data_IF_495177380976
#
_entry.id   IF_495177380976
#
_cell.length_a   1.000
_cell.length_b   1.000
_cell.length_c   1.000
_cell.angle_alpha   90.00
_cell.angle_beta   90.00
_cell.angle_gamma   90.00
#
_symmetry.space_group_name_H-M   'P 1'
#
loop_
_entity.id
_entity.type
_entity.pdbx_description
1 polymer ?
#
# COMPACT_ATOMS: atom_id res chain seq x y z
N UNK A 1 70.68 -23.66 10.85
CA UNK A 1 69.43 -22.88 11.66
C UNK A 1 67.97 -24.06 11.17
N UNK A 2 68.22 -24.78 12.24
CA UNK A 2 67.37 -26.14 11.87
C UNK A 2 65.58 -25.41 12.66
N UNK A 3 65.02 -25.47 11.28
CA UNK A 3 63.45 -25.63 12.29
C UNK A 3 63.29 -26.54 12.64
N UNK A 4 62.22 -26.33 13.95
CA UNK A 4 62.06 -27.37 14.93
C UNK A 4 61.01 -28.39 14.13
N UNK A 5 61.56 -29.58 14.31
CA UNK A 5 60.32 -30.43 13.97
C UNK A 5 59.32 -30.47 15.25
N UNK A 6 58.77 -29.77 15.47
CA UNK A 6 57.56 -29.43 16.48
C UNK A 6 56.27 -29.03 15.81
N UNK A 7 56.55 -28.52 14.75
CA UNK A 7 55.35 -28.07 13.94
C UNK A 7 54.48 -29.29 13.46
N UNK A 8 55.08 -30.13 12.75
CA UNK A 8 54.65 -31.27 12.14
C UNK A 8 53.86 -32.39 12.93
N UNK A 9 54.18 -32.32 13.97
CA UNK A 9 53.73 -32.92 15.56
C UNK A 9 52.73 -32.19 16.00
N UNK A 10 52.79 -31.15 16.36
CA UNK A 10 51.54 -30.41 16.89
C UNK A 10 50.33 -29.89 16.26
N UNK A 11 50.75 -30.49 14.40
CA UNK A 11 49.40 -30.61 13.38
C UNK A 11 48.98 -31.96 13.34
N UNK A 12 49.65 -33.09 14.03
CA UNK A 12 49.31 -34.12 13.67
C UNK A 12 48.36 -35.05 15.32
N UNK A 13 48.98 -33.95 16.30
CA UNK A 13 48.36 -34.00 17.49
C UNK A 13 46.32 -34.36 17.56
N UNK A 14 46.31 -35.26 18.32
CA UNK A 14 44.87 -35.65 18.37
C UNK A 14 43.93 -34.34 19.05
N UNK A 15 44.39 -33.33 20.03
CA UNK A 15 43.97 -32.43 20.31
C UNK A 15 43.78 -31.10 19.25
N UNK A 16 44.93 -31.38 18.52
CA UNK A 16 44.77 -30.04 17.39
C UNK A 16 43.95 -30.73 16.49
N UNK A 17 43.66 -31.96 15.93
CA UNK A 17 42.66 -32.35 14.82
C UNK A 17 40.89 -31.77 15.41
N UNK A 18 40.85 -32.61 16.72
CA UNK A 18 39.36 -32.41 17.62
C UNK A 18 39.44 -30.71 17.50
N UNK A 19 40.32 -30.02 18.14
CA UNK A 19 40.39 -28.45 17.73
C UNK A 19 39.68 -27.89 16.45
N UNK A 20 40.47 -28.40 14.90
CA UNK A 20 39.79 -28.46 13.73
C UNK A 20 38.91 -28.38 13.76
N UNK A 21 38.18 -29.58 13.93
CA UNK A 21 36.84 -30.21 13.78
C UNK A 21 35.73 -29.16 14.50
N UNK A 22 36.08 -29.01 15.48
CA UNK A 22 35.25 -28.24 16.40
C UNK A 22 34.81 -26.50 15.33
N UNK A 23 36.16 -25.93 15.43
CA UNK A 23 36.21 -25.12 14.63
C UNK A 23 35.29 -25.50 13.64
N UNK A 24 35.23 -26.59 12.42
CA UNK A 24 34.86 -26.63 11.03
C UNK A 24 32.93 -26.34 11.57
N UNK A 25 33.03 -27.66 12.35
CA UNK A 25 31.22 -27.37 12.70
C UNK A 25 31.08 -26.35 12.95
N UNK A 26 31.78 -25.23 13.62
CA UNK A 26 31.19 -24.09 14.35
C UNK A 26 30.72 -23.03 12.80
N UNK A 27 31.94 -23.11 12.40
CA UNK A 27 31.94 -22.70 10.75
C UNK A 27 30.81 -22.47 10.01
N UNK A 28 30.56 -24.38 10.09
CA UNK A 28 29.65 -24.85 9.41
C UNK A 28 27.94 -24.43 9.69
N UNK A 29 27.94 -24.50 11.12
CA UNK A 29 26.72 -24.05 12.15
C UNK A 29 26.48 -22.68 11.61
N UNK A 30 27.76 -21.81 11.66
CA UNK A 30 27.36 -20.79 11.51
C UNK A 30 26.75 -19.82 9.79
N UNK A 31 27.71 -20.35 9.34
CA UNK A 31 26.64 -20.50 7.63
C UNK A 31 25.71 -21.22 7.35
N UNK A 32 25.27 -22.25 8.25
CA UNK A 32 23.67 -22.85 8.08
C UNK A 32 22.88 -22.01 8.27
N UNK A 33 23.60 -21.33 9.76
CA UNK A 33 22.46 -20.24 10.89
C UNK A 33 22.14 -18.92 9.79
N UNK A 34 22.79 -18.48 8.56
CA UNK A 34 23.01 -17.65 8.07
C UNK A 34 21.73 -17.86 6.85
N UNK A 35 20.45 -17.82 7.15
CA UNK A 35 19.28 -18.05 6.88
C UNK A 35 19.32 -17.07 5.50
N UNK A 36 18.86 -17.70 4.07
CA UNK A 36 18.28 -16.31 3.17
C UNK A 36 17.07 -16.21 3.61
N UNK A 37 17.45 -14.90 3.84
CA UNK A 37 16.34 -14.10 3.93
C UNK A 37 15.39 -14.11 2.60
N UNK A 38 14.60 -14.70 2.64
CA UNK A 38 13.63 -14.87 1.83
C UNK A 38 12.73 -13.15 1.34
N UNK A 39 12.80 -13.16 -0.14
CA UNK A 39 12.20 -11.50 -0.55
C UNK A 39 11.59 -11.25 0.54
N UNK A 40 10.66 -12.45 0.94
CA UNK A 40 8.72 -11.99 1.41
C UNK A 40 9.26 -11.06 2.75
N UNK A 41 10.53 -11.26 3.70
CA UNK A 41 10.51 -10.68 4.64
C UNK A 41 11.30 -9.31 4.85
N UNK A 42 11.38 -8.73 3.78
CA UNK A 42 12.90 -7.53 3.92
C UNK A 42 11.39 -6.23 4.11
N UNK A 43 12.25 -5.29 5.21
CA UNK A 43 11.38 -4.41 5.53
C UNK A 43 11.05 -3.29 4.38
N UNK A 44 10.28 -2.53 4.00
CA UNK A 44 10.37 -1.66 2.70
C UNK A 44 10.94 -1.23 2.16
N UNK A 45 11.86 0.15 3.14
CA UNK A 45 13.39 0.07 3.07
C UNK A 45 14.48 -0.55 1.81
N UNK A 46 14.36 -2.19 2.62
CA UNK A 46 15.49 -3.14 2.37
C UNK A 46 15.11 -3.46 0.88
N UNK A 47 13.74 -3.50 0.67
CA UNK A 47 13.29 -3.70 -0.74
C UNK A 47 13.97 -2.51 -2.14
N UNK A 48 13.46 -1.29 -1.31
CA UNK A 48 13.92 -0.37 -2.43
C UNK A 48 15.69 -0.30 -2.37
N UNK A 49 16.06 -0.30 -1.53
CA UNK A 49 17.71 -0.01 -2.29
C UNK A 49 18.40 -1.48 -2.75
N UNK A 50 17.46 -2.85 -2.54
CA UNK A 50 17.83 -3.86 -3.02
C UNK A 50 17.15 -3.70 -4.88
N UNK A 51 16.11 -2.97 -4.92
CA UNK A 51 15.37 -2.60 -6.38
C UNK A 51 16.83 -1.37 -7.34
N UNK A 52 17.45 -0.74 -6.24
CA UNK A 52 18.30 -0.05 -6.52
C UNK A 52 19.48 -0.53 -7.06
N UNK A 53 19.67 -1.22 -6.41
CA UNK A 53 20.99 -2.35 -6.62
C UNK A 53 20.85 -3.30 -7.90
N UNK A 54 19.92 -3.41 -8.04
CA UNK A 54 19.31 -4.63 -9.51
C UNK A 54 19.52 -3.76 -10.59
N UNK A 55 18.99 -2.35 -10.85
CA UNK A 55 18.62 -1.26 -11.38
C UNK A 55 19.92 -1.04 -12.17
N UNK A 56 21.03 -1.10 -10.65
CA UNK A 56 22.78 -0.29 -11.22
C UNK A 56 23.37 -1.74 -11.91
N UNK A 57 23.16 -2.64 -11.47
CA UNK A 57 23.61 -4.04 -12.26
C UNK A 57 22.90 -4.05 -13.80
N UNK A 58 22.13 -3.47 -14.20
CA UNK A 58 21.56 -3.49 -15.85
C UNK A 58 20.11 -5.00 -15.63
N UNK A 59 20.07 -5.32 -13.80
CA UNK A 59 19.13 -6.17 -14.56
C UNK A 59 17.71 -6.08 -13.94
N UNK A 60 16.64 -6.03 -14.87
CA UNK A 60 15.07 -5.35 -14.41
C UNK A 60 14.60 -6.18 -13.11
N UNK A 61 14.29 -5.29 -12.25
CA UNK A 61 13.73 -5.63 -11.03
C UNK A 61 12.58 -6.44 -10.85
N UNK A 62 12.40 -7.05 -10.33
CA UNK A 62 11.07 -8.13 -10.13
C UNK A 62 10.49 -7.37 -9.75
N UNK A 63 9.33 -6.34 -10.44
CA UNK A 63 8.31 -5.30 -9.47
C UNK A 63 7.75 -6.21 -9.08
N UNK A 64 7.52 -6.09 -7.65
CA UNK A 64 5.63 -6.48 -7.86
C UNK A 64 5.06 -6.06 -8.01
N UNK A 65 3.84 -6.55 -8.79
CA UNK A 65 2.51 -6.33 -9.28
C UNK A 65 1.93 -5.30 -8.65
N UNK A 66 1.84 -4.60 -8.01
CA UNK A 66 1.02 -3.75 -7.29
C UNK A 66 0.06 -2.99 -7.59
N UNK A 67 -1.09 -4.55 -7.76
CA UNK A 67 -2.29 -3.72 -8.39
C UNK A 67 -2.77 -2.53 -7.29
N UNK A 68 -2.86 -1.68 -8.20
CA UNK A 68 -4.16 -0.57 -7.94
C UNK A 68 -5.24 -0.95 -7.46
N UNK A 69 -5.38 -0.08 -5.89
CA UNK A 69 -6.92 0.17 -5.05
C UNK A 69 -7.46 -0.27 -6.00
N UNK A 70 -7.86 0.53 -7.18
CA UNK A 70 -9.07 0.28 -8.37
C UNK A 70 -8.89 -1.36 -8.86
N UNK A 71 -7.96 -1.78 -8.97
CA UNK A 71 -7.88 -2.52 -9.79
C UNK A 71 -8.70 -4.15 -8.54
N UNK A 72 -8.22 -4.23 -8.04
CA UNK A 72 -8.29 -4.77 -6.76
C UNK A 72 -10.28 -4.52 -6.37
N UNK A 73 -10.74 -3.48 -6.21
CA UNK A 73 -12.32 -3.49 -6.57
C UNK A 73 -12.89 -3.65 -7.49
N UNK A 74 -12.16 -3.47 -9.09
CA UNK A 74 -12.74 -3.73 -9.96
C UNK A 74 -12.89 -5.26 -9.96
N UNK A 75 -11.84 -6.39 -9.63
CA UNK A 75 -11.90 -7.94 -9.48
C UNK A 75 -12.87 -7.56 -8.75
N UNK A 76 -12.95 -7.87 -7.17
CA UNK A 76 -14.14 -7.79 -6.39
C UNK A 76 -15.57 -7.69 -6.88
N UNK A 77 -15.69 -6.72 -7.72
CA UNK A 77 -17.58 -6.15 -8.35
C UNK A 77 -17.27 -7.04 -9.18
N UNK A 78 -16.85 -7.44 -10.49
CA UNK A 78 -16.84 -8.32 -11.43
C UNK A 78 -17.51 -9.40 -11.00
N UNK A 79 -16.37 -9.98 -9.62
CA UNK A 79 -16.53 -11.39 -9.29
C UNK A 79 -17.76 -11.55 -8.49
N UNK A 80 -18.45 -10.23 -7.83
CA UNK A 80 -19.60 -10.26 -7.35
C UNK A 80 -20.79 -10.09 -8.21
N UNK A 81 -20.69 -10.04 -9.15
CA UNK A 81 -21.67 -9.90 -10.44
C UNK A 81 -21.69 -10.59 -11.38
N UNK A 82 -20.77 -11.52 -11.64
CA UNK A 82 -21.04 -12.67 -12.02
C UNK A 82 -21.49 -13.88 -11.03
N UNK A 83 -21.38 -13.53 -9.80
CA UNK A 83 -22.03 -14.89 -9.15
C UNK A 83 -23.59 -14.17 -9.21
N UNK A 84 -23.88 -13.26 -9.28
CA UNK A 84 -25.66 -13.10 -9.38
C UNK A 84 -26.29 -13.19 -10.81
N UNK A 85 -25.23 -13.39 -11.77
CA UNK A 85 -25.29 -13.74 -13.09
C UNK A 85 -25.25 -12.58 -14.25
N UNK A 86 -24.62 -11.32 -13.41
CA UNK A 86 -25.00 -10.24 -14.28
C UNK A 86 -23.43 -10.15 -14.95
N UNK A 87 -23.29 -9.81 -16.23
CA UNK A 87 -22.28 -9.44 -16.69
C UNK A 87 -21.67 -7.72 -16.72
N UNK A 88 -20.43 -7.38 -16.02
CA UNK A 88 -20.42 -5.98 -15.72
C UNK A 88 -20.26 -5.04 -16.89
N UNK A 89 -20.74 -4.01 -17.72
CA UNK A 89 -20.28 -3.17 -18.57
C UNK A 89 -19.49 -3.02 -18.86
N UNK A 90 -18.80 -3.55 -20.20
CA UNK A 90 -17.53 -3.19 -20.82
C UNK A 90 -17.17 -1.79 -21.20
N UNK A 91 -18.16 -0.84 -20.77
CA UNK A 91 -17.98 0.44 -21.64
C UNK A 91 -18.08 1.51 -20.56
N UNK A 92 -17.87 0.93 -19.35
CA UNK A 92 -17.67 2.27 -18.19
C UNK A 92 -16.64 1.53 -17.61
N UNK A 93 -15.14 2.30 -18.15
CA UNK A 93 -14.06 1.61 -16.89
C UNK A 93 -14.07 2.24 -15.73
N UNK A 94 -14.84 2.59 -14.99
CA UNK A 94 -14.81 2.87 -13.97
C UNK A 94 -16.13 2.26 -13.09
N UNK A 95 -16.79 1.61 -12.50
CA UNK A 95 -17.63 1.34 -11.53
C UNK A 95 -17.54 2.58 -10.27
N UNK A 96 -18.42 3.16 -10.13
CA UNK A 96 -18.67 4.52 -9.26
C UNK A 96 -18.89 3.68 -8.18
N UNK A 97 -17.61 4.13 -7.02
CA UNK A 97 -17.21 3.59 -5.94
C UNK A 97 -18.43 4.54 -4.93
N UNK A 98 -19.80 3.59 -4.80
CA UNK A 98 -20.72 4.37 -3.99
C UNK A 98 -19.96 5.40 -2.72
N UNK A 99 -20.10 6.60 -3.17
CA UNK A 99 -19.15 7.51 -2.31
C UNK A 99 -19.97 8.28 -0.92
N UNK A 100 -20.90 7.79 -0.60
CA UNK A 100 -22.21 7.81 0.38
C UNK A 100 -22.88 8.77 0.31
N UNK A 101 -24.10 8.97 0.79
CA UNK A 101 -25.28 10.05 0.98
C UNK A 101 -24.52 11.29 0.58
N UNK A 102 -23.49 12.21 0.94
CA UNK A 102 -23.10 13.18 0.82
C UNK A 102 -22.55 13.25 -0.74
N UNK A 103 -22.14 12.15 -1.47
CA UNK A 103 -21.20 12.52 -3.10
C UNK A 103 -22.50 11.87 -3.65
N UNK A 104 -23.28 11.56 -3.49
CA UNK A 104 -24.50 11.13 -4.15
C UNK A 104 -25.21 12.31 -4.44
N UNK A 105 -25.68 12.89 -3.22
CA UNK A 105 -26.42 13.96 -3.39
C UNK A 105 -25.57 15.22 -3.66
N UNK A 106 -24.80 15.17 -4.08
CA UNK A 106 -23.86 16.82 -4.37
C UNK A 106 -23.54 16.31 -6.17
N UNK A 107 -23.63 14.99 -6.45
CA UNK A 107 -23.08 14.80 -7.77
C UNK A 107 -24.64 14.83 -8.59
N UNK A 108 -25.68 14.65 -8.02
CA UNK A 108 -27.01 14.77 -8.42
C UNK A 108 -27.54 16.33 -8.09
N UNK A 109 -27.08 17.17 -8.04
CA UNK A 109 -27.21 18.41 -7.97
C UNK A 109 -25.83 19.08 -8.64
N UNK A 110 -25.19 18.61 -9.21
CA UNK A 110 -24.22 18.83 -10.84
C UNK A 110 -23.25 18.99 -10.32
N UNK A 111 -22.61 18.68 -8.91
CA UNK A 111 -21.10 18.70 -8.69
C UNK A 111 -20.35 17.48 -9.77
N UNK A 112 -19.38 17.83 -10.34
CA UNK A 112 -18.63 16.60 -10.89
C UNK A 112 -18.20 15.83 -10.08
N UNK A 113 -17.77 14.83 -10.64
CA UNK A 113 -17.38 13.74 -9.75
C UNK A 113 -16.13 13.67 -9.64
N UNK A 114 -15.07 14.55 -10.11
CA UNK A 114 -13.49 14.56 -9.51
C UNK A 114 -13.67 15.50 -9.17
N UNK A 115 -14.29 16.85 -8.81
CA UNK A 115 -14.09 17.81 -8.11
C UNK A 115 -14.80 17.10 -6.12
N UNK A 116 -16.23 16.14 -6.40
CA UNK A 116 -16.74 15.44 -5.46
C UNK A 116 -15.71 14.80 -4.57
N UNK A 117 -14.08 14.18 -5.68
CA UNK A 117 -13.52 13.18 -5.27
C UNK A 117 -12.38 13.94 -4.24
N UNK A 118 -12.06 14.96 -4.63
CA UNK A 118 -11.31 15.93 -4.32
C UNK A 118 -11.20 16.31 -3.02
N UNK A 119 -13.24 16.79 -2.98
CA UNK A 119 -13.62 16.94 -1.72
C UNK A 119 -13.69 16.04 -0.63
N UNK A 120 -13.86 14.80 -1.27
CA UNK A 120 -14.07 13.11 0.39
C UNK A 120 -12.57 13.18 0.33
N UNK A 121 -11.59 13.59 -0.54
CA UNK A 121 -9.76 13.18 -0.06
C UNK A 121 -9.81 14.26 1.08
N UNK A 122 -9.71 15.51 1.02
CA UNK A 122 -9.69 16.64 2.07
C UNK A 122 -10.84 16.69 3.22
N UNK A 123 -11.52 16.42 2.61
CA UNK A 123 -12.67 16.24 4.15
C UNK A 123 -12.46 15.71 5.55
N UNK A 124 -11.72 14.32 5.79
CA UNK A 124 -10.93 14.05 7.08
C UNK A 124 -9.90 14.77 7.32
N UNK A 125 -9.36 15.66 6.73
CA UNK A 125 -8.53 17.16 7.44
C UNK A 125 -9.18 18.43 7.71
N UNK A 126 -10.18 18.76 6.84
CA UNK A 126 -10.55 20.05 7.61
C UNK A 126 -11.33 19.95 8.95
N UNK A 127 -11.26 21.30 9.45
CA UNK A 127 -12.10 21.37 10.68
C UNK A 127 -13.69 21.38 10.52
N UNK A 128 -14.01 21.67 11.48
CA UNK A 128 -15.45 21.41 11.72
C UNK A 128 -16.16 22.54 10.52
N UNK A 129 -15.73 24.07 10.55
CA UNK A 129 -15.99 24.83 10.25
C UNK A 129 -15.92 24.87 8.73
N UNK A 130 -14.28 24.64 8.22
CA UNK A 130 -13.98 24.16 6.58
C UNK A 130 -15.06 23.50 6.02
N UNK A 131 -15.39 22.34 6.68
CA UNK A 131 -16.47 21.73 5.74
C UNK A 131 -17.38 22.05 5.73
N UNK A 132 -17.85 23.33 5.97
CA UNK A 132 -19.56 23.86 5.48
C UNK A 132 -18.86 24.95 4.35
N UNK A 133 -17.72 25.49 4.78
CA UNK A 133 -17.19 26.69 3.69
C UNK A 133 -16.68 25.96 2.26
N UNK A 134 -16.48 24.51 2.55
CA UNK A 134 -16.03 23.77 1.19
C UNK A 134 -17.51 23.38 0.13
N UNK A 135 -18.46 23.06 0.87
CA UNK A 135 -19.88 23.00 0.74
C UNK A 135 -20.48 23.89 0.13
N UNK A 136 -20.47 24.97 0.70
CA UNK A 136 -20.92 26.60 0.29
C UNK A 136 -19.93 26.48 -1.48
N UNK A 137 -18.89 26.49 -1.26
CA UNK A 137 -17.84 27.17 -2.20
C UNK A 137 -18.45 25.91 -3.51
N UNK A 138 -18.68 24.63 -3.26
CA UNK A 138 -18.97 23.60 -4.19
C UNK A 138 -20.61 23.82 -4.88
N UNK A 139 -21.20 24.48 -3.90
CA UNK A 139 -22.48 24.59 -4.40
C UNK A 139 -22.90 26.07 -5.19
N UNK A 140 -21.40 27.10 -5.09
CA UNK A 140 -21.38 28.09 -5.63
C UNK A 140 -20.94 28.11 -7.15
N UNK A 141 -20.64 26.39 -7.43
CA UNK A 141 -19.80 26.35 -8.84
C UNK A 141 -20.78 26.70 -9.90
N UNK A 142 -20.40 27.15 -11.16
CA UNK A 142 -21.12 27.51 -11.91
C UNK A 142 -22.10 26.58 -12.84
N UNK A 143 -21.96 24.82 -12.64
CA UNK A 143 -22.55 24.01 -13.15
C UNK A 143 -23.28 23.29 -11.37
N UNK A 144 -23.31 24.04 -10.53
CA UNK A 144 -24.28 23.24 -9.01
C UNK A 144 -25.60 23.88 -8.99
N UNK A 145 -26.39 23.13 -8.95
CA UNK A 145 -27.72 23.32 -8.92
C UNK A 145 -28.59 23.57 -7.81
N UNK A 146 -27.80 24.15 -6.56
CA UNK A 146 -28.38 24.15 -5.51
C UNK A 146 -29.31 25.38 -4.59
N UNK A 147 -30.64 25.22 -4.35
CA UNK A 147 -31.51 26.14 -3.57
C UNK A 147 -30.69 26.28 -2.12
N UNK A 148 -31.08 27.18 -1.57
CA UNK A 148 -30.29 27.58 -0.05
C UNK A 148 -31.01 26.58 0.58
N UNK A 149 -32.13 25.62 0.33
CA UNK A 149 -32.64 24.70 1.25
C UNK A 149 -31.57 23.46 1.38
N UNK A 150 -31.05 23.25 -0.45
CA UNK A 150 -30.75 21.77 -0.42
C UNK A 150 -28.95 22.06 -0.26
N UNK A 151 -28.23 23.08 -0.05
CA UNK A 151 -27.29 23.55 0.34
C UNK A 151 -26.81 23.23 2.17
N UNK A 152 -28.11 23.67 2.96
CA UNK A 152 -28.35 23.49 4.21
C UNK A 152 -27.73 22.00 4.82
N UNK A 153 -29.09 21.12 3.22
CA UNK A 153 -28.77 19.66 3.49
C UNK A 153 -27.85 18.67 3.29
N UNK A 154 -26.83 19.77 2.36
CA UNK A 154 -25.37 19.18 2.15
C UNK A 154 -24.48 19.19 3.46
N UNK A 155 -24.88 20.64 3.61
CA UNK A 155 -23.98 20.82 4.79
C UNK A 155 -24.55 19.50 5.96
N UNK A 156 -25.34 19.45 6.38
CA UNK A 156 -25.54 18.33 7.35
C UNK A 156 -25.04 16.86 6.75
N UNK A 157 -25.36 16.38 5.46
CA UNK A 157 -24.78 15.13 4.97
C UNK A 157 -23.21 15.37 4.89
N UNK A 158 -22.46 16.32 5.02
CA UNK A 158 -20.84 16.40 4.56
C UNK A 158 -20.29 16.42 6.33
N UNK A 159 -21.39 16.90 7.36
CA UNK A 159 -20.86 17.12 8.51
C UNK A 159 -21.17 15.55 8.89
N UNK A 160 -21.91 14.68 8.65
CA UNK A 160 -22.15 13.51 9.21
C UNK A 160 -21.23 12.46 8.45
N UNK A 161 -20.76 13.03 7.11
CA UNK A 161 -19.54 11.89 6.47
C UNK A 161 -18.19 12.15 6.86
N UNK A 162 -18.04 13.73 7.74
CA UNK A 162 -16.51 14.39 8.37
C UNK A 162 -16.63 13.67 9.87
N UNK A 163 -17.75 12.90 10.14
CA UNK A 163 -17.94 12.30 11.89
C UNK A 163 -17.57 10.97 11.61
N UNK A 164 -18.09 10.64 10.13
CA UNK A 164 -17.97 8.92 9.88
C UNK A 164 -16.41 9.10 9.71
N UNK A 165 -15.73 9.52 8.81
CA UNK A 165 -14.09 9.68 8.89
C UNK A 165 -13.43 9.82 10.09
N UNK A 166 -13.52 11.03 11.00
CA UNK A 166 -12.94 10.93 12.27
C UNK A 166 -13.22 9.79 12.98
N UNK A 167 -14.40 8.66 12.71
CA UNK A 167 -14.01 7.42 13.86
C UNK A 167 -13.27 6.33 12.75
N UNK A 168 -13.05 6.58 11.81
CA UNK A 168 -12.45 5.57 11.14
C UNK A 168 -10.59 4.95 11.65
#
# INVERSE_FOLDING_TARGET
>A
MQFPDSFGDFLSSPMFLISLVLVLVVVVLYFAKKKMISPADRSPIQKVKHMHSVIKKGNQPDIPVTRSRQDIITELFESKMNKIGLEPASEAGFIPVSTGDFADYMIEHGVDSETMRAILDDLPTLKRQEVFDVVEAAAEMQDANFTTREVEKAKQLALNEWKRQQRK
#
